data_IF_569161986052
#
_entry.id   IF_569161986052
#
_cell.length_a   1.000
_cell.length_b   1.000
_cell.length_c   1.000
_cell.angle_alpha   90.00
_cell.angle_beta   90.00
_cell.angle_gamma   90.00
#
_symmetry.space_group_name_H-M   'P 1'
#
loop_
_entity.id
_entity.type
_entity.pdbx_description
1 polymer ?
#
# COMPACT_ATOMS: atom_id res chain seq x y z
N UNK A 1 -3.25 -22.46 15.58
CA UNK A 1 -4.06 -21.11 15.15
C UNK A 1 -3.94 -20.57 13.71
N UNK A 2 -4.79 -20.52 12.96
CA UNK A 2 -4.43 -21.02 11.17
C UNK A 2 -4.82 -19.20 11.06
N UNK A 3 -3.42 -18.05 11.20
CA UNK A 3 -3.19 -17.35 10.80
C UNK A 3 -3.96 -17.01 9.12
N UNK A 4 -4.91 -16.78 8.91
CA UNK A 4 -5.70 -16.09 7.57
C UNK A 4 -5.36 -15.21 7.19
N UNK A 5 -3.85 -15.15 6.59
CA UNK A 5 -3.36 -14.42 5.51
C UNK A 5 -3.77 -14.49 3.84
N UNK A 6 -3.87 -13.06 3.80
CA UNK A 6 -4.39 -12.42 2.95
C UNK A 6 -3.11 -11.24 1.87
N UNK A 7 -3.64 -11.55 0.79
CA UNK A 7 -3.08 -10.35 -0.46
C UNK A 7 -3.90 -9.17 -0.47
N UNK A 8 -3.29 -8.18 -0.12
CA UNK A 8 -4.42 -6.84 -0.43
C UNK A 8 -3.95 -5.70 -1.07
N UNK A 9 -4.51 -5.76 -2.64
CA UNK A 9 -3.88 -4.82 -3.54
C UNK A 9 -4.52 -3.30 -3.45
N UNK A 10 -3.87 -2.14 -3.06
CA UNK A 10 -4.28 -0.96 -2.90
C UNK A 10 -3.92 -0.18 -3.90
N UNK A 11 -4.80 0.67 -4.43
CA UNK A 11 -4.58 1.75 -5.98
C UNK A 11 -3.91 2.81 -4.88
N UNK A 12 -3.19 3.57 -5.66
CA UNK A 12 -2.78 5.27 -5.39
C UNK A 12 -3.81 6.12 -5.30
N UNK A 13 -4.04 6.43 -6.48
CA UNK A 13 -5.11 8.07 -6.82
C UNK A 13 -6.34 7.94 -6.25
N UNK A 14 -6.75 8.24 -5.29
CA UNK A 14 -7.88 8.71 -4.45
C UNK A 14 -8.71 7.18 -3.84
N UNK A 15 -7.29 6.44 -4.00
CA UNK A 15 -7.62 5.06 -2.62
C UNK A 15 -6.91 5.06 -1.50
N UNK A 16 -5.32 5.32 -1.59
CA UNK A 16 -4.40 5.40 -0.62
C UNK A 16 -4.16 6.96 -0.28
N UNK A 17 -3.83 7.52 -1.49
CA UNK A 17 -3.07 9.21 -1.39
C UNK A 17 -4.72 9.95 -1.72
N UNK A 18 -4.58 10.64 -0.94
CA UNK A 18 -6.15 11.99 -1.55
C UNK A 18 -5.22 12.87 -2.24
N UNK A 19 -6.52 13.92 -2.80
CA UNK A 19 -5.98 14.15 -4.31
C UNK A 19 -4.87 15.11 -4.26
N UNK A 20 -4.14 15.27 -2.65
CA UNK A 20 -2.79 16.16 -2.72
C UNK A 20 -1.81 15.22 -3.01
N UNK A 21 -1.79 14.22 -3.06
CA UNK A 21 -0.86 12.76 -3.11
C UNK A 21 -0.14 12.74 -1.50
N UNK A 22 -1.08 12.85 -1.01
CA UNK A 22 -0.84 12.45 0.73
C UNK A 22 -1.28 11.14 1.22
N UNK A 23 -0.55 10.25 1.75
CA UNK A 23 -1.31 9.21 2.45
C UNK A 23 -1.20 9.50 3.60
N UNK A 24 -2.38 9.65 4.37
CA UNK A 24 -2.94 10.37 5.81
C UNK A 24 -2.10 9.01 6.77
N UNK A 25 -1.71 9.34 8.11
CA UNK A 25 -1.07 8.58 9.06
C UNK A 25 -1.80 7.52 9.10
N UNK A 26 -3.22 7.48 8.86
CA UNK A 26 -3.96 6.70 9.50
C UNK A 26 -4.10 5.08 8.76
N UNK A 27 -4.05 5.31 7.47
CA UNK A 27 -3.85 4.42 6.26
C UNK A 27 -2.15 4.01 6.49
N UNK A 28 -1.16 4.20 6.57
CA UNK A 28 0.19 3.73 7.08
C UNK A 28 0.21 3.03 8.40
N UNK A 29 -0.07 3.59 9.24
CA UNK A 29 -0.57 2.72 10.51
C UNK A 29 -1.49 1.29 9.91
N UNK A 30 -2.69 1.81 9.68
CA UNK A 30 -2.96 0.43 9.15
C UNK A 30 -2.06 -0.66 8.36
N UNK A 31 -1.74 0.07 7.53
CA UNK A 31 -0.86 -1.02 5.99
C UNK A 31 0.01 -1.79 6.86
N UNK A 32 0.79 -1.18 8.32
CA UNK A 32 1.59 -1.77 8.72
C UNK A 32 1.33 -2.91 10.35
N UNK A 33 -0.32 -2.13 10.71
CA UNK A 33 -0.85 -3.30 11.28
C UNK A 33 -1.61 -4.43 10.36
N UNK A 34 -1.63 -4.32 9.19
CA UNK A 34 -2.03 -5.28 8.26
C UNK A 34 -0.91 -6.32 8.05
N UNK A 35 0.16 -6.14 7.71
CA UNK A 35 1.24 -6.79 7.54
C UNK A 35 1.97 -7.48 8.64
N UNK A 36 1.89 -7.16 9.87
CA UNK A 36 2.16 -7.70 11.09
C UNK A 36 1.14 -8.66 11.75
N UNK A 37 -0.10 -7.94 11.49
CA UNK A 37 -1.37 -9.78 10.86
C UNK A 37 -1.14 -11.21 10.13
N UNK A 38 0.04 -10.18 8.98
CA UNK A 38 0.38 -11.76 8.04
C UNK A 38 -0.28 -11.59 7.18
N UNK A 39 -0.87 -10.34 6.96
CA UNK A 39 -0.97 -9.54 5.36
C UNK A 39 0.09 -9.64 4.68
N UNK A 40 0.17 -10.05 3.24
CA UNK A 40 0.77 -9.06 2.18
C UNK A 40 0.15 -8.04 1.35
N UNK A 41 0.92 -6.60 1.38
CA UNK A 41 -0.15 -5.49 0.69
C UNK A 41 0.67 -5.33 -0.68
N UNK A 42 0.34 -5.05 -1.72
CA UNK A 42 0.42 -4.49 -2.85
C UNK A 42 -0.02 -3.46 -3.44
N UNK A 43 1.40 -2.57 -3.73
CA UNK A 43 0.39 -1.30 -4.54
C UNK A 43 -0.27 -1.68 -6.10
N UNK A 44 -1.70 -1.39 -6.37
CA UNK A 44 -2.32 -2.20 -7.94
C UNK A 44 -2.50 -0.52 -8.21
N UNK A 45 -1.41 0.08 -9.09
CA UNK A 45 -2.19 1.39 -9.94
C UNK A 45 -1.81 1.41 -11.41
N UNK A 46 -2.61 2.67 -12.00
CA UNK A 46 -2.04 2.14 -13.93
C UNK A 46 -0.73 3.07 -13.94
N UNK A 47 0.06 3.95 -12.98
CA UNK A 47 1.19 4.58 -12.60
C UNK A 47 2.46 3.91 -13.40
N UNK A 48 2.95 3.90 -13.94
CA UNK A 48 4.12 3.03 -14.13
C UNK A 48 5.47 3.45 -13.15
N UNK A 49 6.33 2.06 -13.10
CA UNK A 49 6.93 2.29 -11.73
C UNK A 49 7.95 3.67 -11.64
N UNK A 50 8.34 3.64 -12.57
CA UNK A 50 9.20 4.91 -11.83
C UNK A 50 8.59 6.88 -12.07
N UNK A 51 7.03 6.52 -11.68
CA UNK A 51 6.03 7.49 -11.68
C UNK A 51 5.56 7.47 -10.25
N UNK A 52 5.61 6.53 -9.75
CA UNK A 52 5.53 6.36 -8.03
C UNK A 52 6.45 7.05 -6.91
N UNK A 53 5.89 8.00 -6.63
CA UNK A 53 6.07 8.48 -5.27
C UNK A 53 7.28 7.95 -4.15
N UNK A 54 8.31 8.24 -3.94
CA UNK A 54 9.17 7.85 -3.21
C UNK A 54 8.87 7.44 -1.82
N UNK A 55 8.05 8.48 -1.37
CA UNK A 55 7.11 8.30 -0.06
C UNK A 55 5.94 7.54 -0.45
N UNK A 56 5.52 6.57 -1.24
CA UNK A 56 4.34 5.57 -1.32
C UNK A 56 5.30 4.53 -1.30
N UNK A 57 6.35 4.56 -2.18
CA UNK A 57 7.37 3.13 -2.27
C UNK A 57 8.09 2.65 -0.92
N UNK A 58 8.62 3.45 -0.06
CA UNK A 58 9.41 3.63 1.17
C UNK A 58 8.18 3.13 2.64
N UNK A 59 6.63 3.08 2.22
CA UNK A 59 5.65 2.10 3.35
C UNK A 59 6.15 1.35 3.21
N UNK A 60 6.88 0.58 2.51
CA UNK A 60 7.40 -0.90 2.79
C UNK A 60 6.42 -1.91 2.12
N UNK A 61 5.45 -1.65 0.53
CA UNK A 61 4.86 -2.88 0.56
C UNK A 61 5.55 -4.18 -0.06
N UNK A 62 4.71 -4.92 -0.15
CA UNK A 62 5.32 -6.21 -0.08
C UNK A 62 5.71 -6.47 -1.79
N UNK A 63 5.05 -5.45 -3.37
CA UNK A 63 5.34 -5.59 -4.01
C UNK A 63 4.32 -4.69 -4.91
N UNK A 64 4.60 -4.40 -6.17
CA UNK A 64 3.67 -3.16 -7.47
C UNK A 64 3.66 -4.26 -8.34
N UNK A 65 2.44 -3.79 -8.48
CA UNK A 65 1.27 -4.17 -10.02
C UNK A 65 1.48 -2.94 -10.56
N UNK A 66 2.21 -2.53 -11.98
CA UNK A 66 1.80 -1.03 -12.74
C UNK A 66 2.08 -1.56 -14.07
#
# INVERSE_FOLDING_TARGET
>A
MTTNSKLVFIDIDGTLADENHVVPESAKIACKQAQANGHKLFICTGRSVPKIERSILDLGFDGVVS
#
